data_IF_813190302716
#
_entry.id   IF_813190302716
#
_cell.length_a   1.000
_cell.length_b   1.000
_cell.length_c   1.000
_cell.angle_alpha   90.00
_cell.angle_beta   90.00
_cell.angle_gamma   90.00
#
_symmetry.space_group_name_H-M   'P 1'
#
loop_
_entity.id
_entity.type
_entity.pdbx_description
1 polymer ?
#
# COMPACT_ATOMS: atom_id res chain seq x y z
N UNK A 1 1.24 1.74 36.55
CA UNK A 1 0.84 2.25 35.38
C UNK A 1 1.35 3.59 35.26
N UNK A 2 2.55 3.52 34.48
CA UNK A 2 4.11 4.57 33.81
C UNK A 2 4.91 3.54 33.64
N UNK A 3 4.12 3.42 31.76
CA UNK A 3 5.39 3.69 30.80
C UNK A 3 5.39 4.79 29.39
N UNK A 4 3.84 4.99 29.37
CA UNK A 4 3.64 5.48 28.17
C UNK A 4 4.27 6.90 27.52
N UNK A 5 4.80 7.74 29.01
CA UNK A 5 5.01 8.97 28.79
C UNK A 5 7.12 9.27 28.42
N UNK A 6 7.39 8.30 28.22
CA UNK A 6 8.67 7.88 27.24
C UNK A 6 8.57 7.92 25.58
N UNK A 7 7.17 7.57 25.30
CA UNK A 7 6.71 7.57 23.94
C UNK A 7 6.42 8.96 22.80
N UNK A 8 5.63 9.21 24.50
CA UNK A 8 4.63 10.68 23.98
C UNK A 8 5.55 11.68 23.92
N UNK A 9 6.84 11.67 24.29
CA UNK A 9 7.56 13.01 25.04
C UNK A 9 8.75 13.36 23.88
N UNK A 10 8.76 12.41 22.48
CA UNK A 10 9.50 12.26 21.48
C UNK A 10 8.70 13.10 19.89
N UNK A 11 7.39 13.56 20.48
CA UNK A 11 6.95 13.57 19.22
C UNK A 11 7.27 14.84 18.54
N UNK A 12 8.70 15.90 19.37
CA UNK A 12 8.58 17.29 18.29
C UNK A 12 10.05 16.65 18.61
N UNK A 13 10.32 17.69 17.50
CA UNK A 13 11.44 17.87 16.01
C UNK A 13 12.40 18.38 16.93
N UNK A 14 12.74 18.73 18.26
CA UNK A 14 13.74 19.06 18.70
C UNK A 14 15.10 18.54 19.59
N UNK A 15 15.05 17.36 19.76
CA UNK A 15 15.83 16.36 20.51
C UNK A 15 16.46 15.41 19.40
N UNK A 16 16.97 16.48 18.07
CA UNK A 16 17.68 15.73 17.29
C UNK A 16 19.72 15.74 18.14
N UNK A 17 20.41 14.43 18.22
CA UNK A 17 21.65 15.09 18.83
C UNK A 17 21.67 14.33 20.38
N UNK A 18 20.75 13.92 20.66
CA UNK A 18 20.63 13.63 22.31
C UNK A 18 21.36 11.93 22.43
N UNK A 19 21.98 11.46 23.21
CA UNK A 19 22.14 9.58 23.23
C UNK A 19 20.65 9.05 22.91
N UNK A 20 19.74 9.32 24.21
CA UNK A 20 18.72 8.67 23.94
C UNK A 20 17.57 8.63 23.00
N UNK A 21 17.93 9.82 21.87
CA UNK A 21 17.69 9.96 20.82
C UNK A 21 18.05 8.96 19.56
N UNK A 22 19.31 9.21 19.45
CA UNK A 22 20.07 8.07 18.76
C UNK A 22 20.18 6.93 19.16
N UNK A 23 19.43 6.58 20.48
CA UNK A 23 19.25 4.82 21.07
C UNK A 23 18.13 4.39 20.44
N UNK A 24 17.18 5.10 20.54
CA UNK A 24 15.51 4.90 20.47
C UNK A 24 15.64 5.19 18.79
N UNK A 25 16.27 5.48 17.89
CA UNK A 25 16.33 5.58 16.20
C UNK A 25 17.07 4.22 15.59
N UNK A 26 18.25 3.84 16.66
CA UNK A 26 18.67 2.63 16.28
C UNK A 26 17.91 1.62 16.60
N UNK A 27 17.45 1.16 18.07
CA UNK A 27 16.15 0.27 18.07
C UNK A 27 15.20 0.38 17.44
N UNK A 28 14.98 1.40 16.59
CA UNK A 28 13.92 1.30 15.97
C UNK A 28 14.26 0.57 14.35
N UNK A 29 15.96 1.38 13.73
CA UNK A 29 16.26 0.44 13.20
C UNK A 29 16.97 -1.38 13.21
N UNK A 30 16.89 -1.54 14.15
CA UNK A 30 16.91 -3.20 14.06
C UNK A 30 15.54 -4.03 14.93
N UNK A 31 14.38 -3.34 14.91
CA UNK A 31 13.09 -3.64 15.10
C UNK A 31 12.95 -3.80 13.46
N UNK A 32 13.36 -2.69 12.58
CA UNK A 32 12.56 -2.31 11.29
C UNK A 32 13.26 -3.38 10.37
N UNK A 33 14.88 -3.62 10.33
CA UNK A 33 15.28 -5.17 10.06
C UNK A 33 15.61 -6.54 10.52
N UNK A 34 14.73 -6.30 11.52
CA UNK A 34 14.63 -7.90 12.08
C UNK A 34 15.98 -8.43 13.02
N UNK A 35 16.68 -7.14 13.20
CA UNK A 35 18.26 -7.66 13.61
C UNK A 35 18.26 -7.63 15.20
N UNK A 36 17.05 -6.81 16.05
CA UNK A 36 16.70 -7.04 17.24
C UNK A 36 16.45 -8.51 17.60
N UNK A 37 17.27 -9.04 18.64
CA UNK A 37 17.60 -10.21 18.96
C UNK A 37 16.44 -11.11 19.71
N UNK A 38 15.44 -12.22 19.31
CA UNK A 38 14.43 -12.74 20.13
C UNK A 38 14.91 -12.65 22.13
N UNK A 39 14.74 -12.18 22.39
CA UNK A 39 15.12 -12.31 24.12
C UNK A 39 15.97 -10.83 24.73
N UNK A 40 16.15 -10.36 23.76
CA UNK A 40 16.78 -8.64 24.65
C UNK A 40 15.72 -8.37 25.40
N UNK A 41 16.08 -7.08 26.57
CA UNK A 41 15.21 -6.75 27.55
C UNK A 41 13.99 -5.97 26.64
N UNK A 42 12.82 -6.21 27.34
CA UNK A 42 11.33 -5.64 26.86
C UNK A 42 11.82 -3.94 26.18
N UNK A 43 11.75 -3.76 25.23
CA UNK A 43 11.53 -2.69 24.57
C UNK A 43 10.65 -1.31 25.22
N UNK A 44 11.75 -0.45 25.96
CA UNK A 44 10.59 0.83 27.17
C UNK A 44 9.75 1.30 25.90
N UNK A 45 8.64 0.88 26.13
CA UNK A 45 7.22 1.67 25.91
C UNK A 45 6.74 0.98 24.93
N UNK A 46 6.99 -0.34 23.77
CA UNK A 46 6.55 -0.94 23.33
C UNK A 46 6.22 -2.81 23.55
N UNK A 47 5.14 -3.06 23.82
CA UNK A 47 5.00 -4.45 24.37
C UNK A 47 5.20 -5.25 23.79
N UNK A 48 5.93 -6.56 23.77
CA UNK A 48 6.67 -7.32 22.87
C UNK A 48 5.15 -7.87 22.17
N UNK A 49 4.38 -8.32 22.69
CA UNK A 49 2.68 -8.90 21.73
C UNK A 49 1.96 -7.97 21.83
N UNK A 50 2.25 -6.43 21.17
CA UNK A 50 1.57 -5.35 20.89
C UNK A 50 0.78 -5.46 19.58
N UNK A 51 -0.15 -4.69 19.51
CA UNK A 51 -0.51 -4.29 18.12
C UNK A 51 -0.03 -3.35 17.21
N UNK A 52 0.68 -3.70 16.45
CA UNK A 52 1.69 -2.69 15.47
C UNK A 52 0.86 -1.95 14.01
N UNK A 53 1.21 -1.26 14.02
CA UNK A 53 1.39 -0.65 12.30
C UNK A 53 2.91 -0.10 12.01
N UNK A 54 3.07 -0.61 10.38
CA UNK A 54 4.70 0.27 9.87
C UNK A 54 4.32 1.28 9.32
N UNK A 55 4.60 2.74 9.20
CA UNK A 55 4.21 3.58 8.52
C UNK A 55 5.61 3.89 7.91
N UNK A 56 5.97 4.09 5.89
CA UNK A 56 6.70 4.51 5.39
C UNK A 56 6.38 5.70 4.92
N UNK A 57 7.70 6.75 4.95
CA UNK A 57 7.23 8.01 4.31
C UNK A 57 8.48 7.97 2.79
N UNK A 58 7.90 8.58 1.98
CA UNK A 58 8.56 8.82 0.79
C UNK A 58 8.07 10.39 0.47
N UNK A 59 9.59 11.11 -0.12
CA UNK A 59 8.78 12.83 -0.23
C UNK A 59 9.70 13.05 -1.39
N UNK A 60 9.11 14.22 -2.44
CA UNK A 60 10.07 14.43 -3.23
C UNK A 60 10.53 16.14 -3.09
N UNK A 61 10.55 16.34 -1.99
CA UNK A 61 10.74 17.69 -1.15
C UNK A 61 12.48 17.76 -0.63
N UNK A 62 13.09 18.79 -1.30
CA UNK A 62 14.15 19.06 -0.60
C UNK A 62 14.41 19.04 0.67
N UNK A 63 13.43 19.14 1.60
CA UNK A 63 13.63 19.50 2.87
C UNK A 63 11.51 18.55 3.17
N UNK A 64 11.97 17.11 3.16
CA UNK A 64 10.90 15.99 3.62
C UNK A 64 10.75 16.44 5.40
N UNK A 65 9.79 15.92 5.01
CA UNK A 65 9.26 16.06 6.98
C UNK A 65 9.64 14.56 7.67
N UNK A 66 10.52 14.46 8.79
CA UNK A 66 10.80 13.71 9.41
C UNK A 66 10.35 12.76 10.02
N UNK A 67 8.64 13.35 10.72
CA UNK A 67 7.44 12.57 10.97
C UNK A 67 5.97 13.18 10.53
N UNK A 68 5.57 12.22 10.99
CA UNK A 68 4.19 12.93 10.94
C UNK A 68 3.39 13.10 11.96
N UNK A 69 2.27 13.66 12.39
CA UNK A 69 1.57 14.21 13.43
C UNK A 69 0.49 12.85 13.04
N UNK A 70 0.47 12.42 14.85
CA UNK A 70 -0.58 11.37 14.78
C UNK A 70 -1.43 11.46 16.27
N UNK A 71 -2.66 10.74 15.86
CA UNK A 71 -3.59 10.96 17.73
C UNK A 71 -2.72 10.66 18.59
N UNK A 72 -2.55 11.37 19.55
CA UNK A 72 -2.18 11.71 21.04
C UNK A 72 -2.59 10.46 21.35
N UNK A 73 -3.94 8.97 21.15
CA UNK A 73 -4.20 7.59 21.44
C UNK A 73 -3.18 6.64 20.77
N UNK A 74 -2.27 6.98 19.93
CA UNK A 74 -1.29 6.62 19.01
C UNK A 74 0.18 6.94 19.71
N UNK A 75 0.69 5.52 19.57
CA UNK A 75 2.41 5.83 20.51
C UNK A 75 3.10 5.59 18.77
N UNK A 76 4.03 6.17 18.45
CA UNK A 76 5.28 5.86 17.40
C UNK A 76 6.43 6.11 17.79
N UNK A 77 7.63 4.99 17.62
CA UNK A 77 9.06 5.30 17.72
C UNK A 77 9.37 5.15 16.10
N UNK A 78 9.88 6.53 15.99
CA UNK A 78 10.59 6.76 14.44
C UNK A 78 11.72 6.48 14.17
N UNK A 79 12.30 5.93 12.67
CA UNK A 79 13.43 5.60 12.04
C UNK A 79 13.49 6.56 10.82
N UNK A 80 14.91 7.34 11.21
CA UNK A 80 15.66 7.91 9.83
C UNK A 80 16.05 7.49 9.33
N UNK A 81 16.25 6.31 8.37
CA UNK A 81 17.25 5.42 7.59
C UNK A 81 18.20 7.18 6.25
N UNK A 82 19.70 6.33 6.74
CA UNK A 82 20.65 7.27 5.60
C UNK A 82 20.12 7.38 4.01
N UNK A 83 19.88 8.50 3.68
CA UNK A 83 18.84 8.36 2.54
C UNK A 83 19.56 8.32 1.26
N UNK A 84 19.19 6.94 0.81
CA UNK A 84 19.88 5.93 -0.47
C UNK A 84 18.82 6.22 -1.07
N UNK A 85 18.82 6.38 -2.89
CA UNK A 85 18.13 6.73 -3.49
C UNK A 85 16.96 5.43 -3.72
N UNK A 86 15.62 5.66 -3.86
CA UNK A 86 14.36 4.68 -4.10
C UNK A 86 13.66 4.32 -2.87
N UNK A 87 14.88 4.19 -1.48
CA UNK A 87 13.79 4.15 -0.25
C UNK A 87 13.24 5.02 0.23
N UNK A 88 11.97 4.93 0.74
CA UNK A 88 11.57 5.52 2.07
C UNK A 88 12.70 6.49 2.88
N UNK A 89 12.41 7.74 3.13
CA UNK A 89 13.29 8.74 3.87
C UNK A 89 12.74 8.56 5.06
N UNK A 90 11.59 8.41 6.15
CA UNK A 90 11.45 7.61 7.39
C UNK A 90 10.48 6.40 7.22
N UNK A 91 10.37 6.03 8.32
CA UNK A 91 9.60 4.59 9.09
C UNK A 91 9.20 5.41 10.56
N UNK A 92 8.17 4.82 10.74
CA UNK A 92 7.41 4.67 12.11
C UNK A 92 6.65 3.25 12.40
N UNK A 93 7.62 2.55 13.81
CA UNK A 93 6.69 1.57 14.47
C UNK A 93 5.34 2.30 15.37
N UNK A 94 3.98 2.10 14.52
CA UNK A 94 2.95 2.69 15.76
C UNK A 94 2.64 1.47 16.36
N UNK A 95 2.49 1.56 17.61
CA UNK A 95 1.36 0.90 18.50
C UNK A 95 0.34 1.26 18.21
N UNK A 96 -0.56 0.45 17.74
CA UNK A 96 -1.76 0.70 18.03
C UNK A 96 -2.80 0.72 19.28
N UNK A 97 -2.23 -0.13 20.06
CA UNK A 97 -3.11 -0.57 21.38
C UNK A 97 -4.90 -0.96 21.17
N UNK A 98 -5.63 -0.71 21.12
CA UNK A 98 -6.98 -0.87 20.96
C UNK A 98 -7.43 -0.17 19.63
N UNK A 99 -7.03 0.53 19.03
CA UNK A 99 -7.40 1.33 18.06
C UNK A 99 -7.18 0.67 16.50
N UNK A 100 -8.22 0.21 16.03
CA UNK A 100 -8.39 0.20 14.70
C UNK A 100 -7.01 0.91 13.89
N UNK A 101 -6.60 0.04 12.83
CA UNK A 101 -6.21 0.79 11.66
C UNK A 101 -6.59 2.11 10.67
N UNK A 102 -7.61 1.90 10.38
CA UNK A 102 -8.48 2.70 10.09
C UNK A 102 -8.68 4.28 10.72
N UNK A 103 -8.42 4.34 11.92
CA UNK A 103 -8.38 5.29 12.75
C UNK A 103 -6.96 6.20 12.59
N UNK A 104 -5.89 5.36 12.49
CA UNK A 104 -4.51 5.97 12.14
C UNK A 104 -4.50 5.88 10.89
N UNK A 105 -5.13 5.34 9.70
CA UNK A 105 -4.87 5.65 8.36
C UNK A 105 -5.91 7.15 8.33
N UNK A 106 -6.67 7.43 8.69
CA UNK A 106 -7.97 8.64 8.67
C UNK A 106 -7.03 9.85 9.17
N UNK A 107 -6.52 9.55 10.29
CA UNK A 107 -5.29 10.88 10.72
C UNK A 107 -4.19 11.23 9.94
N UNK A 108 -4.05 10.38 9.56
CA UNK A 108 -2.79 11.36 8.19
C UNK A 108 -2.93 11.91 7.10
N UNK A 109 -2.38 13.09 7.11
CA UNK A 109 -2.25 13.86 6.69
C UNK A 109 -0.90 14.60 6.03
N UNK A 110 -0.20 13.33 5.50
CA UNK A 110 1.28 13.92 5.20
C UNK A 110 0.67 15.28 4.17
N UNK A 111 2.01 15.81 4.10
CA UNK A 111 1.92 17.34 3.43
C UNK A 111 2.18 16.91 1.65
N UNK A 112 1.80 18.21 0.81
CA UNK A 112 2.05 17.65 -0.66
C UNK A 112 3.16 17.62 -1.05
N UNK A 113 3.23 16.47 -1.73
CA UNK A 113 4.63 16.29 -2.24
C UNK A 113 5.37 14.62 -1.54
N UNK A 114 4.46 14.74 0.04
CA UNK A 114 4.85 13.55 0.52
C UNK A 114 3.98 12.24 0.65
N UNK A 115 4.19 11.30 0.78
CA UNK A 115 3.39 9.95 0.56
C UNK A 115 4.00 8.77 2.06
N UNK A 116 2.75 8.38 2.09
CA UNK A 116 2.15 7.51 3.46
C UNK A 116 2.44 6.20 3.09
N UNK A 117 3.03 4.84 2.76
CA UNK A 117 2.93 3.65 3.06
C UNK A 117 2.28 2.98 4.36
N UNK A 118 1.32 2.22 4.44
CA UNK A 118 0.95 2.11 5.83
C UNK A 118 0.86 0.12 5.59
N UNK A 119 1.00 -0.12 6.56
CA UNK A 119 1.12 -2.00 6.78
C UNK A 119 -0.16 -2.32 7.43
N UNK A 120 -0.74 -3.75 7.10
CA UNK A 120 -1.71 -4.41 8.26
C UNK A 120 -1.54 -3.92 9.45
N UNK A 121 -2.12 -3.85 10.36
CA UNK A 121 -1.73 -4.16 11.74
C UNK A 121 -1.49 -5.67 12.12
N UNK A 122 -0.14 -5.58 12.70
CA UNK A 122 0.44 -6.91 12.99
C UNK A 122 0.56 -6.98 14.40
N UNK A 123 0.58 -8.22 15.12
CA UNK A 123 0.78 -9.13 16.06
C UNK A 123 2.42 -9.27 16.83
N UNK A 124 2.76 -8.27 17.62
CA UNK A 124 4.05 -8.93 18.38
C UNK A 124 5.23 -7.91 17.18
N UNK A 125 6.38 -7.35 18.08
CA UNK A 125 7.28 -7.13 17.14
C UNK A 125 8.44 -7.84 16.61
N UNK A 126 8.16 -8.83 16.51
CA UNK A 126 8.86 -9.89 15.68
C UNK A 126 8.15 -10.02 14.12
N UNK A 127 7.02 -9.41 14.31
CA UNK A 127 6.06 -9.02 12.90
C UNK A 127 6.51 -7.56 12.47
N UNK A 128 7.10 -7.12 12.48
CA UNK A 128 7.63 -5.56 12.33
C UNK A 128 8.29 -5.55 11.18
N UNK A 129 9.30 -6.01 11.06
CA UNK A 129 10.34 -6.53 9.50
C UNK A 129 9.10 -6.53 8.65
N UNK A 130 7.97 -7.62 8.74
CA UNK A 130 7.08 -7.93 7.70
C UNK A 130 6.52 -6.74 7.47
N UNK A 131 5.74 -6.28 8.81
CA UNK A 131 5.05 -5.11 8.87
C UNK A 131 5.71 -4.05 7.52
N UNK A 132 7.08 -3.58 7.74
CA UNK A 132 7.69 -2.35 6.75
C UNK A 132 7.90 -2.77 5.60
N UNK A 133 7.96 -3.80 5.31
CA UNK A 133 8.27 -4.61 3.55
C UNK A 133 6.41 -4.47 3.15
N UNK A 134 5.31 -4.70 3.72
CA UNK A 134 4.10 -4.41 3.27
C UNK A 134 3.76 -2.95 3.56
N UNK A 135 4.31 -1.88 4.04
CA UNK A 135 3.99 -0.30 3.97
C UNK A 135 4.96 0.17 2.51
N UNK A 136 6.16 -0.64 2.56
CA UNK A 136 6.82 -0.16 1.14
C UNK A 136 6.28 -0.70 -0.17
N UNK A 137 5.90 -1.20 0.59
CA UNK A 137 4.58 -2.17 -1.51
C UNK A 137 3.38 -1.63 -1.52
N UNK A 138 2.91 -1.13 -0.34
CA UNK A 138 2.18 0.19 -0.78
C UNK A 138 2.09 1.22 -1.11
N UNK A 139 3.40 1.78 -0.67
CA UNK A 139 3.73 2.93 -1.41
C UNK A 139 3.90 2.53 -3.24
N UNK A 140 4.46 1.64 -3.48
CA UNK A 140 4.95 1.08 -4.72
C UNK A 140 3.50 0.73 -5.70
N UNK A 141 2.34 0.42 -5.17
CA UNK A 141 1.41 0.04 -5.86
C UNK A 141 0.92 0.72 -5.98
N UNK A 142 0.37 2.11 -5.10
CA UNK A 142 -0.33 2.95 -5.21
C UNK A 142 0.51 4.78 -5.34
N UNK A 143 0.85 4.86 -6.63
CA UNK A 143 1.88 6.03 -6.62
C UNK A 143 1.29 7.36 -6.38
N UNK A 144 -0.17 7.28 -6.95
CA UNK A 144 -0.55 8.40 -6.74
C UNK A 144 -1.31 9.24 -5.71
N UNK A 145 -1.35 7.83 -4.63
CA UNK A 145 -2.07 8.59 -3.15
C UNK A 145 -0.97 8.77 -2.23
N UNK A 146 -2.03 9.82 -1.51
CA UNK A 146 -0.76 10.67 -0.04
C UNK A 146 -0.90 9.59 0.79
N UNK A 147 -1.99 8.64 0.87
CA UNK A 147 -1.82 7.45 2.12
C UNK A 147 -2.08 6.70 0.86
N UNK A 148 -1.33 5.33 1.21
CA UNK A 148 -1.30 4.08 0.46
C UNK A 148 -1.21 2.98 1.41
N UNK A 149 -2.69 2.00 1.61
CA UNK A 149 -3.10 0.88 2.45
C UNK A 149 -2.93 -0.30 1.76
N UNK A 150 -2.16 -1.25 2.02
CA UNK A 150 -1.94 -2.34 1.02
C UNK A 150 -2.87 -3.32 1.61
N UNK A 151 -3.88 -3.22 2.46
CA UNK A 151 -4.58 -4.51 2.41
C UNK A 151 -5.93 -3.54 1.58
N UNK A 152 -5.71 -2.36 0.60
CA UNK A 152 -7.15 -2.38 0.13
C UNK A 152 -6.55 -2.39 -1.49
N UNK A 153 -5.16 -2.85 -1.58
CA UNK A 153 -4.64 -2.87 -2.69
C UNK A 153 -4.34 -4.52 -2.92
N UNK A 154 -4.60 -5.48 -1.82
CA UNK A 154 -4.02 -6.57 -2.38
C UNK A 154 -4.10 -7.44 -3.39
N UNK A 155 -4.30 -7.30 -4.37
CA UNK A 155 -4.64 -7.77 -5.85
C UNK A 155 -2.68 -6.98 -6.57
N UNK A 156 -2.98 -6.33 -6.68
CA UNK A 156 -2.01 -5.58 -7.33
C UNK A 156 -0.47 -5.94 -6.16
N UNK A 157 -0.48 -6.20 -4.96
CA UNK A 157 0.38 -6.54 -4.22
C UNK A 157 0.87 -7.31 -4.72
N UNK A 158 0.16 -8.71 -4.84
CA UNK A 158 0.56 -9.79 -5.25
C UNK A 158 0.97 -10.17 -6.58
N UNK A 159 0.19 -9.11 -7.90
CA UNK A 159 0.87 -8.92 -8.96
C UNK A 159 2.07 -8.47 -8.87
N UNK A 160 2.70 -7.52 -8.09
CA UNK A 160 3.63 -6.95 -8.06
C UNK A 160 4.69 -7.86 -7.27
N UNK A 161 4.86 -8.63 -6.38
CA UNK A 161 5.43 -9.63 -5.73
C UNK A 161 6.06 -10.78 -6.81
N UNK A 162 5.22 -11.16 -7.81
CA UNK A 162 5.05 -12.28 -9.01
C UNK A 162 5.43 -11.60 -10.54
N UNK A 163 6.22 -10.72 -11.06
CA UNK A 163 5.92 -10.48 -12.27
C UNK A 163 6.08 -11.56 -13.00
N UNK A 164 6.64 -12.56 -12.96
CA UNK A 164 6.73 -13.71 -13.97
C UNK A 164 4.94 -14.48 -13.81
N UNK A 165 4.71 -14.48 -13.22
CA UNK A 165 3.02 -14.74 -13.07
C UNK A 165 2.00 -13.96 -13.55
N UNK A 166 2.09 -12.49 -13.28
CA UNK A 166 1.76 -11.54 -13.75
C UNK A 166 1.67 -11.14 -15.30
N UNK A 167 3.03 -11.71 -15.88
CA UNK A 167 3.20 -11.54 -17.14
C UNK A 167 2.20 -12.53 -17.83
N UNK A 168 2.25 -13.99 -17.18
CA UNK A 168 1.52 -15.13 -17.69
C UNK A 168 -0.06 -14.62 -17.60
N UNK A 169 -0.19 -14.28 -16.76
CA UNK A 169 -1.89 -13.84 -16.32
C UNK A 169 -2.28 -12.90 -17.51
N UNK A 170 -1.32 -11.91 -17.48
CA UNK A 170 -1.72 -10.81 -18.62
C UNK A 170 -1.95 -10.88 -19.78
N UNK A 171 -0.70 -11.78 -20.73
CA UNK A 171 -1.28 -12.60 -21.76
C UNK A 171 -2.09 -13.25 -21.98
N UNK A 172 -2.45 -14.22 -20.66
CA UNK A 172 -3.52 -14.96 -21.41
C UNK A 172 -5.24 -14.30 -21.02
N UNK A 173 -4.90 -13.22 -19.86
CA UNK A 173 -6.27 -12.84 -19.83
C UNK A 173 -6.66 -11.69 -20.97
N UNK A 174 -5.41 -10.73 -20.81
CA UNK A 174 -6.03 -9.39 -22.15
C UNK A 174 -4.94 -9.18 -22.94
N UNK A 175 -3.80 -10.44 -23.44
CA UNK A 175 -2.52 -10.67 -24.78
C UNK A 175 -4.03 -9.86 -25.84
N UNK A 176 -4.90 -11.01 -26.59
CA UNK A 176 -5.45 -10.78 -27.67
C UNK A 176 -6.34 -8.76 -27.29
N UNK A 177 -6.65 -8.20 -26.48
CA UNK A 177 -7.25 -6.81 -26.23
C UNK A 177 -5.73 -5.95 -26.55
N UNK A 178 -4.83 -6.54 -25.48
CA UNK A 178 -3.36 -5.60 -26.38
C UNK A 178 -2.78 -5.33 -27.65
N UNK A 179 -3.22 -6.56 -28.44
CA UNK A 179 -2.87 -6.48 -30.03
C UNK A 179 -3.81 -5.45 -30.77
N UNK A 180 -5.06 -4.75 -29.95
CA UNK A 180 -6.03 -3.90 -30.54
C UNK A 180 -5.31 -2.63 -30.89
N UNK A 181 -5.75 -1.80 -31.97
CA UNK A 181 -5.19 -0.33 -32.02
C UNK A 181 -5.73 -0.11 -30.98
N UNK A 182 -5.03 1.24 -30.54
CA UNK A 182 -4.68 1.76 -29.64
C UNK A 182 -6.18 2.28 -28.67
N UNK A 183 -6.65 3.21 -29.70
CA UNK A 183 -8.00 3.59 -29.53
C UNK A 183 -9.11 2.37 -29.08
N UNK A 184 -9.39 1.33 -29.73
CA UNK A 184 -10.10 0.27 -29.56
C UNK A 184 -9.45 -0.73 -27.99
N UNK A 185 -8.58 -0.60 -27.68
CA UNK A 185 -7.50 -1.28 -26.87
C UNK A 185 -8.16 -0.44 -25.26
N UNK A 186 -7.70 1.07 -25.62
CA UNK A 186 -8.01 1.86 -24.34
C UNK A 186 -9.22 1.74 -23.81
N UNK A 187 -10.47 1.48 -24.97
CA UNK A 187 -11.47 1.60 -25.11
C UNK A 187 -12.33 0.60 -24.01
N UNK A 188 -11.77 -0.55 -24.17
CA UNK A 188 -12.23 -1.79 -23.78
C UNK A 188 -11.63 -1.98 -22.30
N UNK A 189 -10.17 -1.83 -22.35
CA UNK A 189 -9.67 -1.58 -20.86
C UNK A 189 -10.61 -1.15 -20.29
N UNK A 190 -10.72 0.38 -20.43
CA UNK A 190 -11.62 1.29 -19.94
C UNK A 190 -13.56 0.81 -18.97
N UNK A 191 -13.53 0.10 -20.43
CA UNK A 191 -15.01 -0.34 -19.72
C UNK A 191 -14.60 -2.20 -19.05
N UNK A 192 -13.54 -2.64 -19.16
CA UNK A 192 -13.63 -3.94 -18.07
C UNK A 192 -13.16 -3.37 -16.63
N UNK A 193 -12.37 -2.56 -16.85
CA UNK A 193 -12.07 -1.88 -15.24
C UNK A 193 -13.50 -1.21 -14.66
N UNK A 194 -14.08 -0.31 -15.03
CA UNK A 194 -15.80 -0.08 -15.18
C UNK A 194 -16.98 -0.74 -14.70
N UNK A 195 -17.04 -1.68 -15.35
CA UNK A 195 -17.87 -3.03 -14.95
C UNK A 195 -17.04 -3.69 -13.43
N UNK A 196 -16.13 -4.08 -13.70
CA UNK A 196 -15.28 -4.48 -12.36
C UNK A 196 -15.78 -3.65 -11.13
N UNK A 197 -15.37 -2.43 -11.19
CA UNK A 197 -15.31 -1.69 -10.34
C UNK A 197 -17.31 -0.99 -10.02
N UNK A 198 -17.85 -1.71 -10.75
CA UNK A 198 -19.32 -1.63 -10.76
C UNK A 198 -19.84 -3.00 -10.27
N UNK A 199 -18.94 -3.87 -9.82
CA UNK A 199 -19.95 -5.14 -8.85
C UNK A 199 -19.97 -5.90 -10.28
N UNK A 200 -19.63 -5.78 -11.79
CA UNK A 200 -20.11 -6.38 -12.64
C UNK A 200 -21.44 -5.94 -13.36
N UNK A 201 -22.18 -4.73 -12.99
CA UNK A 201 -23.34 -4.13 -13.34
C UNK A 201 -23.14 -3.29 -14.54
N UNK A 202 -23.67 -3.88 -16.10
CA UNK A 202 -23.72 -3.18 -16.82
C UNK A 202 -24.29 -1.54 -16.85
N UNK A 203 -25.21 -1.43 -16.57
CA UNK A 203 -25.68 -0.03 -16.02
C UNK A 203 -24.80 0.62 -15.19
N UNK A 204 -24.64 0.65 -14.17
CA UNK A 204 -23.73 1.42 -13.18
C UNK A 204 -22.24 1.82 -14.05
N UNK A 205 -21.72 0.75 -14.75
CA UNK A 205 -20.74 1.14 -15.78
C UNK A 205 -21.01 2.10 -16.81
N UNK A 206 -21.71 2.25 -17.55
CA UNK A 206 -23.02 2.43 -18.44
C UNK A 206 -22.52 4.06 -17.57
N UNK A 207 -23.23 4.19 -16.94
CA UNK A 207 -23.60 5.45 -15.81
C UNK A 207 -22.30 5.91 -15.77
N UNK A 208 -21.23 5.47 -15.46
CA UNK A 208 -19.41 5.73 -14.77
C UNK A 208 -19.13 6.41 -15.77
N UNK A 209 -19.39 5.43 -17.33
CA UNK A 209 -18.68 6.20 -18.90
C UNK A 209 -19.46 6.88 -19.46
N UNK A 210 -20.55 7.49 -19.15
CA UNK A 210 -21.58 8.33 -20.01
C UNK A 210 -21.66 7.23 -21.01
N UNK A 211 -21.89 6.25 -21.37
CA UNK A 211 -22.14 5.19 -22.51
C UNK A 211 -23.77 4.30 -21.95
N UNK A 212 -24.55 4.78 -23.07
CA UNK A 212 -25.19 3.20 -22.74
C UNK A 212 -25.20 2.38 -22.14
N UNK A 213 -25.97 1.30 -21.40
CA UNK A 213 -25.46 -0.09 -20.51
C UNK A 213 -25.44 -1.31 -22.32
N UNK A 214 -25.80 -0.84 -23.31
CA UNK A 214 -26.17 -1.90 -24.54
C UNK A 214 -24.32 -1.96 -25.28
N UNK A 215 -23.84 -0.20 -25.17
CA UNK A 215 -22.46 -0.58 -25.61
C UNK A 215 -21.51 -0.87 -24.33
N UNK A 216 -22.07 -0.89 -23.33
CA UNK A 216 -20.80 -1.39 -22.17
C UNK A 216 -21.13 -3.15 -22.55
N UNK A 217 -22.41 -3.32 -22.53
CA UNK A 217 -22.70 -4.93 -22.71
C UNK A 217 -21.95 -5.80 -24.33
N UNK A 218 -22.28 -4.87 -24.87
CA UNK A 218 -21.67 -5.04 -26.46
C UNK A 218 -19.71 -4.86 -26.93
N UNK A 219 -19.53 -4.06 -25.69
CA UNK A 219 -17.33 -4.34 -25.49
C UNK A 219 -17.16 -5.89 -24.54
N UNK A 220 -18.29 -6.26 -23.25
CA UNK A 220 -18.22 -7.17 -22.63
C UNK A 220 -17.88 -8.15 -23.34
N UNK A 221 -18.92 -8.40 -24.78
CA UNK A 221 -19.27 -9.49 -25.68
C UNK A 221 -18.03 -9.60 -26.69
N UNK A 222 -17.88 -7.99 -26.96
CA UNK A 222 -16.44 -8.43 -27.66
C UNK A 222 -15.06 -8.71 -26.92
N UNK A 223 -14.80 -8.47 -25.69
CA UNK A 223 -13.56 -9.22 -24.48
C UNK A 223 -14.12 -11.06 -24.58
N UNK A 224 -15.17 -11.66 -24.73
CA UNK A 224 -15.05 -12.91 -24.56
C UNK A 224 -14.95 -13.53 -26.03
N UNK A 225 -15.50 -12.49 -27.02
CA UNK A 225 -14.94 -13.28 -28.38
C UNK A 225 -13.55 -12.98 -28.65
N UNK A 226 -13.02 -11.99 -28.06
CA UNK A 226 -11.36 -11.94 -28.64
C UNK A 226 -10.51 -12.56 -27.21
N UNK A 227 -11.10 -13.16 -26.68
CA UNK A 227 -10.57 -14.13 -25.51
C UNK A 227 -10.79 -15.52 -25.92
N UNK A 228 -11.72 -15.91 -25.92
CA UNK A 228 -12.64 -16.70 -25.72
C UNK A 228 -13.23 -17.28 -24.14
N UNK A 229 -12.94 -16.17 -23.41
CA UNK A 229 -13.40 -16.45 -22.10
C UNK A 229 -14.35 -16.08 -21.76
N UNK A 230 -15.21 -16.42 -20.56
CA UNK A 230 -16.56 -16.01 -20.01
C UNK A 230 -16.15 -15.15 -18.98
N UNK A 231 -17.34 -14.32 -18.30
CA UNK A 231 -16.97 -13.08 -17.68
C UNK A 231 -17.79 -13.80 -16.78
N UNK A 232 -19.01 -14.73 -17.05
CA UNK A 232 -19.76 -15.35 -16.12
C UNK A 232 -19.30 -15.96 -15.37
N UNK A 233 -17.77 -16.93 -15.45
CA UNK A 233 -17.22 -17.75 -14.55
C UNK A 233 -16.14 -16.53 -13.22
N UNK A 234 -16.43 -16.98 -12.28
CA UNK A 234 -15.81 -16.19 -11.67
C UNK A 234 -13.96 -16.12 -11.67
N UNK A 235 -13.27 -17.54 -12.21
CA UNK A 235 -12.04 -17.83 -12.20
C UNK A 235 -11.62 -16.36 -13.63
N UNK A 236 -12.53 -16.22 -14.21
CA UNK A 236 -12.24 -15.43 -15.81
C UNK A 236 -12.19 -14.45 -15.04
N UNK A 237 -13.06 -13.35 -14.45
CA UNK A 237 -13.02 -12.29 -13.32
C UNK A 237 -12.11 -11.87 -12.38
N UNK A 238 -11.29 -13.22 -12.24
CA UNK A 238 -10.34 -12.63 -10.63
C UNK A 238 -8.93 -12.32 -11.80
N UNK A 239 -8.84 -13.26 -12.78
CA UNK A 239 -7.62 -13.34 -13.45
C UNK A 239 -7.54 -12.01 -14.59
N UNK A 240 -9.25 -11.44 -14.67
CA UNK A 240 -8.92 -10.45 -15.46
C UNK A 240 -8.65 -8.69 -15.11
N UNK A 241 -9.06 -9.39 -13.52
CA UNK A 241 -8.61 -8.28 -12.29
C UNK A 241 -7.30 -8.36 -11.80
N UNK A 242 -6.43 -9.21 -12.06
CA UNK A 242 -4.94 -9.38 -11.87
C UNK A 242 -4.76 -8.92 -13.02
N UNK A 243 -5.14 -9.28 -14.33
CA UNK A 243 -4.32 -8.58 -15.83
C UNK A 243 -4.32 -7.19 -15.37
N UNK A 244 -5.51 -6.74 -15.11
CA UNK A 244 -5.74 -5.09 -15.18
C UNK A 244 -5.33 -4.77 -14.09
N UNK A 245 -4.34 -4.92 -13.42
CA UNK A 245 -3.35 -4.89 -12.34
C UNK A 245 -2.11 -4.85 -12.88
N UNK A 246 -1.64 -5.68 -13.27
CA UNK A 246 -0.76 -6.34 -14.00
C UNK A 246 -0.36 -5.38 -14.90
N UNK A 247 -1.32 -4.75 -15.85
CA UNK A 247 -0.96 -3.93 -17.10
C UNK A 247 -0.61 -2.54 -16.43
N UNK A 248 -1.62 -2.03 -15.34
CA UNK A 248 -1.36 -1.27 -15.00
C UNK A 248 -0.09 -0.58 -14.31
N UNK A 249 0.71 -1.80 -13.81
CA UNK A 249 1.40 -1.30 -13.28
C UNK A 249 3.04 -1.33 -14.13
N UNK A 250 2.76 -2.41 -15.45
CA UNK A 250 3.79 -1.92 -16.57
C UNK A 250 3.39 -0.81 -17.39
N UNK A 251 2.73 -0.08 -17.63
CA UNK A 251 2.41 0.97 -18.48
C UNK A 251 3.33 2.16 -17.57
N UNK A 252 2.87 1.96 -15.98
CA UNK A 252 3.69 3.47 -15.42
C UNK A 252 5.14 2.95 -15.14
N UNK A 253 5.63 2.21 -15.75
CA UNK A 253 7.18 2.49 -15.95
C UNK A 253 7.71 2.88 -16.92
#
# INVERSE_FOLDING_TARGET
MAPLSVLSTLSTASARGSAAADHLDQLAAALLSGAAAPGEPPTPGLPEDGTYAVLALTSVLQQPPDTLELPDALSALWHHPVRAGGRPHAYAIVLLGTAPLDDLVRALDPPPGTRAGVSAAVRGLAAVPRARELAERALRVSPDEPVAVLAERLPAALVADSPDLAALILARALGPVLELPDADRDSLLNTLRAWLESGGSTKRAGDRLFYHPNTVLNRLRRYEHLTGRVLADPTTVVELTLALEAHRLTTRR
#
